data_IF_876695456312
#
_entry.id   IF_876695456312
#
_cell.length_a   1.000
_cell.length_b   1.000
_cell.length_c   1.000
_cell.angle_alpha   90.00
_cell.angle_beta   90.00
_cell.angle_gamma   90.00
#
_symmetry.space_group_name_H-M   'P 1'
#
loop_
_entity.id
_entity.type
_entity.pdbx_description
1 polymer ?
#
# COMPACT_ATOMS: atom_id res chain seq x y z
N UNK A 1 -24.51 -8.77 -2.68
CA UNK A 1 -23.15 -9.15 -3.47
C UNK A 1 -22.48 -8.14 -2.32
N UNK A 2 -21.53 -8.27 -1.03
CA UNK A 2 -21.48 -7.88 0.20
C UNK A 2 -19.50 -7.17 -0.10
N UNK A 3 -18.98 -6.51 -0.31
CA UNK A 3 -17.59 -5.84 0.32
C UNK A 3 -16.98 -6.68 1.75
N UNK A 4 -16.84 -7.75 2.06
CA UNK A 4 -16.27 -8.37 3.40
C UNK A 4 -14.48 -7.89 3.87
N UNK A 5 -13.67 -7.51 2.75
CA UNK A 5 -12.84 -7.37 3.27
C UNK A 5 -11.96 -6.35 2.10
N UNK A 6 -11.60 -5.17 2.61
CA UNK A 6 -10.30 -4.72 1.32
C UNK A 6 -9.30 -4.77 1.89
N UNK A 7 -7.90 -4.68 0.77
CA UNK A 7 -6.87 -4.44 1.22
C UNK A 7 -6.03 -3.92 0.65
N UNK A 8 -5.20 -3.09 0.90
CA UNK A 8 -4.15 -1.59 0.50
C UNK A 8 -3.19 -2.09 0.60
N UNK A 9 -2.79 -2.17 -0.54
CA UNK A 9 -1.57 -2.19 -0.46
C UNK A 9 -0.65 -1.03 -1.37
N UNK A 10 0.45 -0.91 0.23
CA UNK A 10 0.91 0.68 -0.26
C UNK A 10 2.86 0.28 -0.33
N UNK A 11 3.38 0.98 -1.40
CA UNK A 11 4.39 0.61 -2.04
C UNK A 11 5.13 2.37 -2.62
N UNK A 12 6.70 2.27 -1.84
CA UNK A 12 7.29 3.75 -2.44
C UNK A 12 8.37 3.23 -2.40
N UNK A 13 8.79 3.79 -2.88
CA UNK A 13 10.68 4.05 -2.88
C UNK A 13 11.25 4.69 -1.34
N UNK A 14 10.84 5.30 -0.60
CA UNK A 14 11.28 6.38 0.73
C UNK A 14 10.43 5.43 1.27
N UNK A 15 11.52 4.96 2.40
CA UNK A 15 10.81 4.62 3.97
C UNK A 15 10.05 5.53 4.56
N UNK A 16 10.16 6.55 4.87
CA UNK A 16 9.24 7.51 5.56
C UNK A 16 8.75 7.88 5.13
N UNK A 17 8.29 8.14 4.32
CA UNK A 17 6.99 8.60 3.43
C UNK A 17 5.73 7.47 3.58
N UNK A 18 6.31 6.02 3.31
CA UNK A 18 5.64 4.83 3.48
C UNK A 18 4.97 4.56 5.02
N UNK A 19 5.98 5.08 5.71
CA UNK A 19 5.64 4.74 7.57
C UNK A 19 4.36 5.99 7.71
N UNK A 20 4.73 6.98 7.24
CA UNK A 20 3.99 8.71 7.72
C UNK A 20 2.80 7.93 7.25
N UNK A 21 2.61 7.66 5.84
CA UNK A 21 1.26 7.47 5.80
C UNK A 21 0.70 6.16 5.87
N UNK A 22 1.38 4.53 6.24
CA UNK A 22 0.55 4.11 7.40
C UNK A 22 0.19 4.55 8.25
N UNK A 23 0.60 5.41 9.06
CA UNK A 23 0.35 5.61 10.43
C UNK A 23 -0.87 6.77 10.25
N UNK A 24 -1.03 7.67 9.13
CA UNK A 24 -2.04 8.40 8.94
C UNK A 24 -3.35 7.73 8.21
N UNK A 25 -3.35 6.85 7.86
CA UNK A 25 -4.51 5.53 7.08
C UNK A 25 -4.29 5.02 8.86
N UNK A 26 -3.88 4.56 9.57
CA UNK A 26 -4.71 3.53 10.77
C UNK A 26 -5.05 4.71 11.67
N UNK A 27 -4.84 6.18 11.82
CA UNK A 27 -5.44 7.00 12.72
C UNK A 27 -6.27 7.51 12.58
N UNK A 28 -6.84 7.19 10.97
CA UNK A 28 -8.10 7.71 10.00
C UNK A 28 -9.21 6.89 10.48
N UNK A 29 -8.55 5.54 11.00
CA UNK A 29 -9.71 4.56 11.27
C UNK A 29 -10.80 4.99 13.04
N UNK A 30 -9.87 6.03 13.37
CA UNK A 30 -10.77 6.09 15.08
C UNK A 30 -12.43 7.44 14.18
N UNK A 31 -12.33 7.42 12.83
CA UNK A 31 -13.94 7.92 12.77
C UNK A 31 -14.40 6.59 12.68
N UNK A 32 -14.34 5.72 12.08
CA UNK A 32 -15.14 4.62 11.87
C UNK A 32 -15.19 3.45 12.87
N UNK A 33 -16.27 3.36 14.01
CA UNK A 33 -16.13 2.45 14.19
C UNK A 33 -15.97 1.04 14.27
N UNK A 34 -16.88 0.52 13.03
CA UNK A 34 -17.59 -0.57 12.38
C UNK A 34 -15.94 -1.16 11.60
N UNK A 35 -15.22 -0.75 11.15
CA UNK A 35 -14.23 -1.13 10.40
C UNK A 35 -13.30 -1.73 11.45
N UNK A 36 -12.72 -3.07 11.36
CA UNK A 36 -11.55 -3.69 11.88
C UNK A 36 -10.22 -3.36 11.25
N UNK A 37 -9.55 -2.80 11.04
CA UNK A 37 -7.88 -2.62 10.55
C UNK A 37 -7.31 -3.75 11.40
N UNK A 38 -6.71 -4.42 10.16
CA UNK A 38 -5.29 -5.39 10.59
C UNK A 38 -4.01 -4.23 10.25
N UNK A 39 -3.25 -4.25 11.12
CA UNK A 39 -1.81 -3.33 11.09
C UNK A 39 -1.49 -3.08 9.70
N UNK A 40 -0.52 -2.60 9.43
CA UNK A 40 0.63 -2.27 8.66
C UNK A 40 1.63 -3.45 8.69
N UNK A 41 1.05 -4.96 8.36
CA UNK A 41 1.96 -5.74 7.73
C UNK A 41 3.26 -5.38 6.69
N UNK A 42 4.17 -5.79 7.19
CA UNK A 42 5.60 -5.44 6.12
C UNK A 42 5.78 -6.43 5.27
N UNK A 43 6.05 -5.81 3.80
CA UNK A 43 6.44 -6.96 2.84
C UNK A 43 7.61 -7.05 2.74
N UNK A 44 8.55 -7.79 2.46
CA UNK A 44 9.94 -7.89 1.99
C UNK A 44 9.92 -7.03 1.08
N UNK A 45 11.19 -6.03 0.92
CA UNK A 45 11.73 -5.08 0.48
C UNK A 45 12.03 -5.61 -1.08
N UNK A 46 11.92 -5.12 -1.92
CA UNK A 46 12.06 -5.44 -3.78
C UNK A 46 13.69 -4.53 -3.40
N UNK A 47 14.86 -5.30 -3.81
CA UNK A 47 16.07 -4.75 -4.27
C UNK A 47 16.24 -4.97 -6.03
N UNK A 48 15.92 -3.81 -6.63
CA UNK A 48 16.89 -4.01 -7.96
C UNK A 48 18.15 -3.39 -7.95
N UNK A 49 18.74 -4.23 -8.23
CA UNK A 49 20.89 -4.23 -8.37
C UNK A 49 20.76 -3.79 -10.05
N UNK A 50 21.54 -3.10 -10.48
CA UNK A 50 22.07 -2.34 -12.11
C UNK A 50 23.31 -1.97 -11.31
N UNK A 51 24.23 -2.58 -12.80
CA UNK A 51 25.30 -2.18 -13.29
C UNK A 51 25.51 -1.42 -13.97
N UNK A 52 26.25 -0.27 -14.25
CA UNK A 52 26.32 0.42 -15.13
C UNK A 52 27.61 1.11 -15.46
N UNK A 53 28.71 0.96 -16.58
CA UNK A 53 29.72 1.82 -16.63
C UNK A 53 29.92 3.10 -16.30
N UNK A 54 31.24 3.59 -15.33
CA UNK A 54 30.96 4.89 -15.16
C UNK A 54 31.44 5.91 -16.19
N UNK A 55 32.27 4.99 -17.34
CA UNK A 55 32.65 5.94 -18.32
C UNK A 55 31.39 5.88 -19.63
N UNK A 56 31.03 7.12 -20.65
CA UNK A 56 30.37 6.36 -21.67
C UNK A 56 30.76 5.69 -22.68
N UNK A 57 32.15 5.65 -22.45
CA UNK A 57 33.37 5.07 -24.07
C UNK A 57 34.14 3.98 -23.40
N UNK A 58 33.92 2.90 -23.74
CA UNK A 58 35.19 1.77 -23.46
C UNK A 58 35.56 1.39 -22.06
N UNK A 59 35.57 2.33 -20.68
CA UNK A 59 36.13 1.52 -19.29
C UNK A 59 34.91 0.70 -19.34
N UNK A 60 35.14 -0.33 -18.91
CA UNK A 60 34.92 -1.80 -18.81
C UNK A 60 35.49 -2.17 -17.16
N UNK A 61 36.27 -1.67 -16.85
CA UNK A 61 36.75 -1.83 -15.35
C UNK A 61 36.18 -1.06 -14.71
N UNK A 62 36.03 0.37 -14.68
CA UNK A 62 35.38 1.19 -13.99
C UNK A 62 33.65 0.59 -14.29
N UNK A 63 33.27 0.26 -13.23
CA UNK A 63 31.90 0.16 -12.80
C UNK A 63 31.49 1.01 -11.91
N UNK A 64 30.09 0.96 -11.72
CA UNK A 64 28.94 1.78 -10.65
C UNK A 64 27.91 0.96 -10.16
N UNK A 65 27.56 0.30 -9.42
CA UNK A 65 26.64 -0.10 -8.32
C UNK A 65 25.12 0.68 -8.40
N UNK A 66 24.19 0.52 -8.78
CA UNK A 66 23.08 1.13 -8.26
C UNK A 66 21.92 0.14 -7.60
N UNK A 67 21.22 0.74 -6.59
CA UNK A 67 19.71 -0.10 -6.62
C UNK A 67 18.84 0.58 -6.36
N UNK A 68 17.53 0.00 -6.86
CA UNK A 68 16.25 1.07 -6.44
C UNK A 68 15.44 -0.18 -5.41
N UNK A 69 15.62 0.61 -4.25
CA UNK A 69 14.74 -0.01 -3.18
C UNK A 69 12.85 0.31 -3.23
N UNK A 70 12.29 -0.59 -3.38
CA UNK A 70 10.74 -0.95 -3.12
C UNK A 70 10.19 -1.29 -1.83
N UNK A 71 9.93 -0.28 -0.43
CA UNK A 71 9.56 -0.79 0.25
C UNK A 71 7.55 -0.97 0.17
N UNK A 72 7.62 -2.27 0.96
CA UNK A 72 5.72 -2.89 0.47
C UNK A 72 5.52 -2.71 2.21
N UNK A 73 3.87 -2.61 2.16
CA UNK A 73 3.35 -2.87 3.51
C UNK A 73 1.38 -3.02 2.90
N UNK A 74 1.21 -3.88 3.31
CA UNK A 74 -0.38 -4.28 3.52
C UNK A 74 -1.16 -3.55 4.65
N UNK A 75 -2.22 -3.17 4.70
CA UNK A 75 -3.31 -2.73 5.30
C UNK A 75 -4.51 -3.47 5.02
N UNK A 76 -5.23 -4.32 6.14
CA UNK A 76 -6.14 -5.32 5.63
C UNK A 76 -7.18 -4.65 6.18
N UNK A 77 -8.73 -4.66 5.74
CA UNK A 77 -9.74 -3.69 6.61
C UNK A 77 -10.96 -4.95 6.27
N UNK A 78 -11.57 -5.19 7.59
CA UNK A 78 -12.94 -5.81 7.76
C UNK A 78 -13.69 -5.41 8.01
N UNK A 79 -14.51 -5.36 7.73
CA UNK A 79 -16.11 -4.58 8.25
C UNK A 79 -16.82 -5.86 9.01
N UNK A 80 -17.02 -5.40 10.07
CA UNK A 80 -17.92 -6.23 11.33
C UNK A 80 -19.67 -6.14 11.00
N UNK A 81 -19.89 -5.73 9.78
CA UNK A 81 -21.45 -5.38 9.37
C UNK A 81 -21.44 -5.98 7.52
N UNK A 82 -22.83 -5.77 7.36
CA UNK A 82 -22.64 -6.33 5.70
C UNK A 82 -22.73 -4.90 4.85
N UNK A 83 -23.02 -3.79 5.68
CA UNK A 83 -22.62 -2.71 4.74
C UNK A 83 -21.46 -2.36 3.77
N UNK A 84 -21.29 -1.78 2.96
CA UNK A 84 -20.06 -1.62 2.31
C UNK A 84 -20.03 -0.11 1.73
N UNK A 85 -20.77 0.77 2.21
CA UNK A 85 -20.95 2.15 1.95
C UNK A 85 -19.57 3.00 3.08
N UNK A 86 -19.74 2.26 4.34
CA UNK A 86 -18.33 2.68 5.20
C UNK A 86 -16.88 2.27 4.57
N UNK A 87 -16.72 1.74 4.06
CA UNK A 87 -15.19 0.88 3.31
C UNK A 87 -15.13 1.95 2.28
N UNK A 88 -16.09 2.71 1.33
CA UNK A 88 -15.76 2.94 0.46
C UNK A 88 -15.69 4.43 0.87
N UNK A 89 -16.18 5.19 1.86
CA UNK A 89 -16.60 6.39 2.28
C UNK A 89 -14.76 6.84 2.91
N UNK A 90 -14.19 5.50 3.62
CA UNK A 90 -13.32 5.40 4.38
C UNK A 90 -12.15 5.88 3.07
N UNK A 91 -12.65 4.93 1.87
CA UNK A 91 -11.16 5.11 0.99
C UNK A 91 -11.52 6.89 0.52
N UNK A 92 -12.47 6.65 0.15
CA UNK A 92 -12.66 8.31 -0.79
C UNK A 92 -11.49 9.05 0.35
N UNK A 93 -11.63 9.75 1.42
CA UNK A 93 -11.27 10.24 2.25
C UNK A 93 -9.46 10.28 1.85
N UNK A 94 -8.80 9.18 1.36
CA UNK A 94 -7.47 8.93 1.11
C UNK A 94 -7.27 9.73 -0.54
N UNK A 95 -8.49 9.47 -1.33
CA UNK A 95 -8.40 10.43 -2.50
C UNK A 95 -8.11 11.84 -2.67
N UNK A 96 -8.46 12.45 -1.13
CA UNK A 96 -8.24 14.04 -0.95
C UNK A 96 -7.24 14.36 -0.37
N UNK A 97 -6.10 13.49 0.17
CA UNK A 97 -5.00 13.27 0.82
C UNK A 97 -3.97 12.79 -0.44
N UNK A 98 -3.09 14.31 -0.86
CA UNK A 98 -2.52 13.70 -2.35
C UNK A 98 -1.06 12.82 -1.57
N UNK A 99 -1.14 12.27 -1.23
CA UNK A 99 0.52 11.25 -0.73
C UNK A 99 1.17 10.96 -1.97
N UNK A 100 2.13 12.21 -2.40
CA UNK A 100 2.89 12.48 -3.28
C UNK A 100 4.16 10.98 -2.72
N UNK A 101 4.66 10.29 -3.68
CA UNK A 101 5.71 9.30 -4.00
C UNK A 101 5.07 8.28 -3.30
N UNK A 102 3.92 7.88 -3.03
CA UNK A 102 3.18 6.32 -2.65
C UNK A 102 1.99 6.14 -4.27
N UNK A 103 2.29 4.62 -4.34
CA UNK A 103 1.37 3.84 -5.07
C UNK A 103 0.92 3.15 -4.26
N UNK A 104 -0.41 3.36 -4.19
CA UNK A 104 -1.41 2.45 -3.31
C UNK A 104 -2.21 1.64 -4.50
N UNK A 105 -2.65 0.39 -3.79
CA UNK A 105 -3.19 -0.50 -5.04
C UNK A 105 -4.23 -0.86 -3.78
N UNK A 106 -5.50 -0.72 -4.34
CA UNK A 106 -6.62 -1.73 -3.82
C UNK A 106 -7.49 -2.62 -3.93
N UNK A 107 -7.60 -3.41 -3.48
CA UNK A 107 -7.78 -5.40 -3.48
C UNK A 107 -9.42 -5.37 -2.57
N UNK A 108 -10.22 -5.60 -3.40
CA UNK A 108 -11.46 -5.58 -2.95
C UNK A 108 -12.00 -7.09 -2.85
N UNK A 109 -12.40 -8.22 -1.86
CA UNK A 109 -12.92 -9.33 -1.73
C UNK A 109 -14.49 -9.06 -1.56
N UNK A 110 -15.49 -9.71 -2.09
CA UNK A 110 -16.62 -9.71 -2.22
C UNK A 110 -17.07 -11.26 -1.96
N UNK A 111 -17.94 -11.19 -1.15
CA UNK A 111 -18.74 -12.18 -0.59
C UNK A 111 -20.37 -12.58 -1.43
N UNK A 112 -20.46 -13.56 -1.65
CA UNK A 112 -22.21 -13.59 -1.90
C UNK A 112 -22.58 -14.31 -1.34
N UNK A 113 -24.11 -14.10 -0.51
CA UNK A 113 -24.83 -14.58 0.42
C UNK A 113 -25.43 -15.71 -0.97
N UNK A 114 -25.03 -16.85 -0.50
CA UNK A 114 -25.65 -18.37 -1.74
C UNK A 114 -27.27 -18.30 -0.85
N UNK A 115 -28.20 -17.48 -1.06
CA UNK A 115 -29.30 -17.40 -0.85
C UNK A 115 -29.87 -19.14 -1.59
N UNK A 116 -29.48 -20.55 -0.70
CA UNK A 116 -30.97 -21.36 -1.26
C UNK A 116 -32.36 -21.15 -0.86
#
# INVERSE_FOLDING_TARGET
MFITKCSLHLKSFDLDVLKNSCILITNKKNSFKNLKIIGPISLPTKIKKITVLRSPHIDKKSREQFEMRTYAKTIQIETLTKNSNEIIDFIEQFKNNLFFGLNIKVVFTYSKDLLL
#
